data_IF_215268018097
#
_entry.id   IF_215268018097
#
_cell.length_a   1.000
_cell.length_b   1.000
_cell.length_c   1.000
_cell.angle_alpha   90.00
_cell.angle_beta   90.00
_cell.angle_gamma   90.00
#
_symmetry.space_group_name_H-M   'P 1'
#
loop_
_entity.id
_entity.type
_entity.pdbx_description
1 polymer ?
#
# COMPACT_ATOMS: atom_id res chain seq x y z
N UNK A 1 -21.02 -19.27 1.27
CA UNK A 1 -19.37 -19.14 0.72
C UNK A 1 -18.61 -19.13 1.83
N UNK A 2 -18.51 -20.48 2.05
CA UNK A 2 -17.48 -20.23 3.70
C UNK A 2 -15.59 -19.81 3.63
N UNK A 3 -15.60 -18.48 4.34
CA UNK A 3 -14.33 -17.56 3.89
C UNK A 3 -13.58 -18.84 5.09
N UNK A 4 -12.74 -19.33 4.24
CA UNK A 4 -11.54 -20.07 4.46
C UNK A 4 -10.99 -19.70 6.17
N UNK A 5 -10.17 -18.15 5.76
CA UNK A 5 -9.61 -17.43 7.00
C UNK A 5 -9.43 -15.89 6.38
N UNK A 6 -9.71 -14.72 7.23
CA UNK A 6 -9.32 -13.86 6.94
C UNK A 6 -8.30 -13.23 8.27
N UNK A 7 -7.20 -12.67 8.08
CA UNK A 7 -6.42 -12.47 8.46
C UNK A 7 -6.16 -10.66 8.15
N UNK A 8 -5.77 -9.97 9.21
CA UNK A 8 -5.97 -8.27 9.09
C UNK A 8 -4.75 -7.41 10.20
N UNK A 9 -3.90 -6.96 9.51
CA UNK A 9 -2.58 -6.65 10.45
C UNK A 9 -2.35 -5.08 10.27
N UNK A 10 -2.09 -4.79 11.25
CA UNK A 10 -1.71 -3.13 11.29
C UNK A 10 -0.61 -2.50 11.75
N UNK A 11 -0.25 -1.79 11.48
CA UNK A 11 1.28 -1.55 12.03
C UNK A 11 1.59 0.10 11.47
N UNK A 12 2.78 0.66 12.10
CA UNK A 12 2.74 2.18 11.65
C UNK A 12 4.62 1.45 11.23
N UNK A 13 4.57 2.54 10.21
CA UNK A 13 5.75 2.55 9.34
C UNK A 13 6.45 3.86 10.38
N UNK A 14 7.05 4.01 11.27
CA UNK A 14 7.61 4.78 12.16
C UNK A 14 9.18 5.17 11.48
N UNK A 15 10.09 5.96 11.57
CA UNK A 15 11.21 6.34 11.33
C UNK A 15 11.89 5.72 12.77
N UNK A 16 11.77 5.49 13.69
CA UNK A 16 12.43 5.38 14.78
C UNK A 16 12.78 3.89 14.99
N UNK A 17 11.72 2.91 14.12
CA UNK A 17 12.21 1.68 13.68
C UNK A 17 12.96 1.28 12.51
N UNK A 18 13.96 2.15 11.63
CA UNK A 18 14.52 2.22 11.24
C UNK A 18 13.44 2.27 9.56
N UNK A 19 12.61 2.35 9.61
CA UNK A 19 11.65 2.32 8.22
C UNK A 19 11.83 3.25 7.21
N UNK A 20 11.53 3.24 6.06
CA UNK A 20 11.29 4.38 5.22
C UNK A 20 10.06 3.56 4.33
N UNK A 21 9.17 4.87 4.48
CA UNK A 21 7.90 5.23 3.76
C UNK A 21 8.14 4.76 2.09
N UNK A 22 9.16 5.33 1.38
CA UNK A 22 9.54 5.30 0.28
C UNK A 22 9.55 3.63 -0.18
N UNK A 23 10.92 3.49 0.54
CA UNK A 23 10.67 1.74 0.56
C UNK A 23 9.87 0.88 0.66
N UNK A 24 9.03 0.96 1.87
CA UNK A 24 7.69 0.05 1.75
C UNK A 24 6.64 0.45 0.55
N UNK A 25 6.42 1.96 0.41
CA UNK A 25 5.50 2.00 -0.90
C UNK A 25 6.09 1.28 -2.41
N UNK A 26 7.50 1.56 -2.38
CA UNK A 26 7.96 1.04 -3.79
C UNK A 26 8.17 -0.77 -3.50
N UNK A 27 8.05 -1.33 -2.63
CA UNK A 27 8.23 -2.69 -2.06
C UNK A 27 6.61 -3.20 -2.55
N UNK A 28 5.77 -2.23 -2.03
CA UNK A 28 4.60 -2.96 -2.18
C UNK A 28 3.80 -2.75 -3.57
N UNK A 29 4.24 -1.49 -4.07
CA UNK A 29 3.68 -1.46 -6.24
C UNK A 29 4.80 -2.10 -6.89
N UNK A 30 5.38 -2.80 -6.06
CA UNK A 30 6.58 -3.63 -7.24
C UNK A 30 7.24 -2.53 -8.02
N UNK A 31 7.61 -1.24 -7.45
CA UNK A 31 7.80 -0.18 -7.95
C UNK A 31 9.34 0.48 -8.32
N UNK A 32 9.65 1.19 -9.03
CA UNK A 32 11.18 1.83 -8.49
C UNK A 32 10.75 3.49 -8.21
N UNK A 33 11.08 4.16 -6.81
CA UNK A 33 10.81 5.19 -6.39
C UNK A 33 12.39 5.89 -5.93
N UNK A 34 12.75 7.10 -5.96
CA UNK A 34 13.78 7.83 -5.38
C UNK A 34 13.38 8.22 -4.15
N UNK A 35 14.16 7.81 -2.82
CA UNK A 35 14.04 8.56 -1.18
C UNK A 35 14.51 9.68 -1.11
N UNK A 36 14.12 10.99 -1.24
CA UNK A 36 14.73 11.58 -1.08
C UNK A 36 15.47 12.19 -0.03
N UNK A 37 14.80 11.74 1.42
CA UNK A 37 15.19 11.83 2.06
C UNK A 37 16.79 11.19 2.91
N UNK A 38 16.65 10.09 2.28
CA UNK A 38 17.87 9.28 2.50
C UNK A 38 18.82 8.99 1.03
N UNK A 39 18.63 9.47 0.23
CA UNK A 39 19.25 9.98 -1.19
C UNK A 39 19.50 8.32 -1.40
N UNK A 40 18.29 7.70 -1.81
CA UNK A 40 19.20 6.51 -2.54
C UNK A 40 17.51 6.25 -3.04
N UNK A 41 17.71 5.10 -4.26
CA UNK A 41 16.87 4.43 -5.15
C UNK A 41 16.42 3.06 -4.68
N UNK A 42 15.10 2.96 -4.29
CA UNK A 42 14.53 1.51 -3.73
C UNK A 42 14.03 0.93 -4.83
N UNK A 43 14.24 -0.24 -5.79
CA UNK A 43 13.94 -0.92 -7.15
C UNK A 43 13.30 -2.38 -6.84
N UNK A 44 12.09 -2.43 -7.07
CA UNK A 44 11.39 -3.81 -6.63
C UNK A 44 10.42 -3.87 -7.75
N UNK A 45 10.67 -3.80 -8.97
CA UNK A 45 10.14 -3.98 -10.40
C UNK A 45 10.46 -5.15 -10.86
N UNK A 46 11.46 -5.68 -10.27
CA UNK A 46 11.75 -7.28 -10.50
C UNK A 46 10.72 -8.17 -9.78
N UNK A 47 10.20 -7.86 -9.22
CA UNK A 47 8.71 -8.86 -8.85
C UNK A 47 7.67 -8.89 -9.55
N UNK A 48 6.94 -10.09 -9.56
CA UNK A 48 5.98 -10.71 -10.80
C UNK A 48 4.38 -10.41 -9.99
N UNK A 49 4.42 -10.69 -8.78
CA UNK A 49 3.28 -11.10 -7.93
C UNK A 49 2.09 -9.82 -7.78
N UNK A 50 2.41 -8.64 -8.39
CA UNK A 50 1.42 -7.66 -8.40
C UNK A 50 0.45 -7.79 -9.45
N UNK A 51 -0.67 -7.83 -8.86
CA UNK A 51 -2.14 -7.97 -9.37
C UNK A 51 -2.37 -6.35 -9.67
N UNK A 52 -2.65 -5.52 -7.99
CA UNK A 52 -3.33 -4.18 -8.83
C UNK A 52 -2.48 -3.27 -8.10
N UNK A 53 -2.36 -1.94 -8.14
CA UNK A 53 -1.93 -0.82 -7.46
C UNK A 53 -2.48 0.56 -7.92
N UNK A 54 -2.82 1.30 -7.21
CA UNK A 54 -3.65 2.45 -7.24
C UNK A 54 -3.51 3.21 -6.00
N UNK A 55 -3.23 4.89 -6.18
CA UNK A 55 -3.44 5.67 -5.19
C UNK A 55 -4.80 6.13 -5.44
N UNK A 56 -5.45 5.86 -4.51
CA UNK A 56 -7.13 6.54 -4.13
C UNK A 56 -6.78 8.04 -3.21
N UNK A 57 -7.36 9.02 -4.11
CA UNK A 57 -7.15 10.40 -3.79
C UNK A 57 -8.80 10.61 -3.10
N UNK A 58 -8.84 11.54 -2.18
CA UNK A 58 -10.22 12.38 -2.19
C UNK A 58 -10.14 13.32 -3.84
N UNK A 59 -11.56 13.74 -3.45
CA UNK A 59 -11.79 14.41 -4.55
C UNK A 59 -11.33 15.88 -5.00
N UNK A 60 -10.64 16.32 -3.68
CA UNK A 60 -10.56 17.80 -3.40
C UNK A 60 -8.48 18.44 -3.21
N UNK A 61 -8.08 16.59 -3.18
CA UNK A 61 -6.91 16.64 -3.23
C UNK A 61 -6.31 16.92 -4.84
N UNK A 62 -5.02 17.91 -4.58
CA UNK A 62 -4.33 17.45 -5.91
C UNK A 62 -3.66 16.70 -6.71
N UNK A 63 -4.01 16.24 -7.90
CA UNK A 63 -3.46 15.03 -8.53
C UNK A 63 -2.46 14.41 -8.68
N UNK A 64 -1.09 15.38 -8.88
CA UNK A 64 0.12 15.77 -7.85
C UNK A 64 0.33 13.92 -7.11
N UNK A 65 -0.49 14.08 -6.46
CA UNK A 65 -0.56 13.18 -5.05
C UNK A 65 -1.27 11.71 -5.71
N UNK A 66 -1.31 11.70 -6.84
CA UNK A 66 -1.48 10.33 -8.01
C UNK A 66 0.08 9.72 -8.05
N UNK A 67 1.30 10.51 -7.58
CA UNK A 67 2.11 10.12 -8.44
C UNK A 67 2.97 9.54 -6.99
N UNK A 68 3.33 8.29 -6.65
CA UNK A 68 3.45 7.74 -5.58
C UNK A 68 4.91 8.09 -4.89
N UNK A 69 5.85 8.51 -6.03
CA UNK A 69 7.11 8.99 -5.29
C UNK A 69 7.00 10.40 -4.70
N UNK A 70 6.05 10.92 -5.66
CA UNK A 70 5.58 12.46 -5.07
C UNK A 70 4.69 12.10 -3.88
N UNK A 71 4.09 11.94 -3.84
CA UNK A 71 3.10 11.33 -2.07
C UNK A 71 3.68 11.07 -1.05
N UNK A 72 5.46 10.02 -1.40
CA UNK A 72 5.54 9.57 0.00
C UNK A 72 6.95 10.73 0.31
N UNK A 73 7.60 11.14 -0.49
CA UNK A 73 8.71 11.96 -0.59
C UNK A 73 8.08 13.72 0.41
N UNK A 74 7.04 14.01 -0.10
CA UNK A 74 6.16 15.30 0.82
C UNK A 74 5.52 14.59 2.17
N UNK A 75 5.72 13.16 2.03
CA UNK A 75 5.84 13.00 3.65
C UNK A 75 6.66 13.08 4.41
N UNK A 76 7.98 12.54 3.51
CA UNK A 76 8.83 12.60 4.20
C UNK A 76 9.74 13.82 4.87
N UNK A 77 9.47 15.13 3.74
CA UNK A 77 9.40 16.73 3.68
C UNK A 77 8.59 16.61 5.22
N UNK A 78 7.65 17.12 5.27
CA UNK A 78 6.42 17.27 6.23
C UNK A 78 7.10 16.87 7.86
N UNK A 79 6.94 15.70 7.81
CA UNK A 79 7.64 14.72 9.12
C UNK A 79 8.88 14.83 9.23
N UNK A 80 9.50 15.87 10.29
CA UNK A 80 10.88 16.44 10.53
C UNK A 80 11.89 15.34 11.79
N UNK A 81 10.21 14.57 12.50
CA UNK A 81 10.94 14.54 13.83
C UNK A 81 11.70 12.98 13.64
N UNK A 82 12.76 12.47 14.36
CA UNK A 82 13.51 11.01 14.33
C UNK A 82 12.31 9.90 14.92
N UNK A 83 11.50 10.43 15.31
CA UNK A 83 10.42 9.73 15.87
C UNK A 83 9.05 9.77 14.76
N UNK A 84 9.04 10.02 13.59
CA UNK A 84 8.08 10.23 13.38
C UNK A 84 7.32 8.92 12.52
N UNK A 85 5.82 9.24 12.77
CA UNK A 85 4.94 8.21 12.30
C UNK A 85 4.73 8.22 10.81
N UNK A 86 5.31 7.66 9.54
CA UNK A 86 5.24 8.10 8.31
C UNK A 86 3.82 7.93 7.83
N UNK A 87 3.42 6.55 8.36
CA UNK A 87 2.10 5.92 7.55
C UNK A 87 1.69 4.48 8.71
N UNK A 88 0.50 4.45 8.33
CA UNK A 88 -0.35 3.28 8.68
C UNK A 88 -0.30 2.08 7.62
N UNK A 89 0.75 1.59 7.26
CA UNK A 89 0.19 0.39 6.78
C UNK A 89 -0.83 -1.21 7.71
N UNK A 90 -1.93 -0.83 6.56
CA UNK A 90 -2.73 -2.24 6.83
C UNK A 90 -2.79 -3.13 5.92
N UNK A 91 -2.55 -4.65 6.07
CA UNK A 91 -2.71 -5.78 5.11
C UNK A 91 -3.73 -6.44 5.46
N UNK A 92 -4.43 -7.20 4.39
CA UNK A 92 -5.62 -7.74 4.34
C UNK A 92 -5.62 -8.82 3.62
N UNK A 93 -5.44 -10.14 4.10
CA UNK A 93 -5.71 -11.20 3.20
C UNK A 93 -7.19 -10.72 2.36
N UNK A 94 -7.33 -11.84 0.87
CA UNK A 94 -8.01 -11.43 0.56
C UNK A 94 -8.35 -12.71 -0.13
N UNK A 95 -9.84 -13.26 0.01
CA UNK A 95 -10.56 -14.72 -0.33
C UNK A 95 -10.93 -14.98 -1.41
N UNK A 96 -9.92 -16.14 -1.70
CA UNK A 96 -9.44 -16.71 -2.47
C UNK A 96 -10.65 -17.29 -3.98
N UNK A 97 -11.64 -17.28 -3.16
CA UNK A 97 -13.12 -17.59 -4.00
C UNK A 97 -13.17 -16.45 -4.90
N UNK A 98 -12.64 -15.42 -4.40
CA UNK A 98 -13.45 -14.24 -5.43
C UNK A 98 -11.69 -14.03 -6.62
N UNK A 99 -12.63 -14.20 -8.01
CA UNK A 99 -11.44 -13.42 -8.94
C UNK A 99 -11.37 -12.09 -9.05
N UNK A 100 -9.66 -12.33 -9.20
CA UNK A 100 -8.89 -10.84 -9.36
C UNK A 100 -10.23 -9.78 -9.62
N UNK A 101 -10.90 -9.45 -10.53
CA UNK A 101 -11.66 -8.47 -10.78
C UNK A 101 -12.88 -7.93 -9.38
N UNK A 102 -13.19 -8.98 -9.00
CA UNK A 102 -13.68 -8.75 -7.26
C UNK A 102 -13.18 -8.60 -6.36
N UNK A 103 -11.91 -9.13 -6.24
CA UNK A 103 -11.07 -8.94 -5.31
C UNK A 103 -10.58 -7.08 -5.36
N UNK A 104 -10.17 -6.91 -6.75
CA UNK A 104 -9.89 -5.45 -6.99
C UNK A 104 -10.88 -4.21 -6.46
N UNK A 105 -12.31 -5.12 -7.16
CA UNK A 105 -13.42 -4.33 -6.43
C UNK A 105 -14.25 -4.08 -5.12
N UNK A 106 -13.78 -5.10 -4.23
CA UNK A 106 -13.74 -5.59 -3.24
C UNK A 106 -12.72 -4.05 -2.11
N UNK A 107 -11.66 -4.10 -2.45
CA UNK A 107 -10.55 -3.23 -1.83
C UNK A 107 -10.99 -1.75 -2.15
N UNK A 108 -10.97 -1.70 -3.46
CA UNK A 108 -11.42 -0.17 -4.19
C UNK A 108 -12.04 0.40 -3.11
N UNK A 109 -13.66 -0.74 -2.98
CA UNK A 109 -15.06 0.14 -2.24
C UNK A 109 -14.65 0.57 -1.17
N UNK A 110 -13.90 -0.69 -0.46
CA UNK A 110 -13.66 -0.65 0.97
C UNK A 110 -12.68 0.67 1.38
N UNK A 111 -11.74 1.11 0.53
CA UNK A 111 -11.17 2.26 0.79
C UNK A 111 -11.16 3.46 0.39
N UNK A 112 -12.37 3.68 -0.98
CA UNK A 112 -13.58 4.73 -0.65
C UNK A 112 -14.66 5.40 0.41
N UNK A 113 -15.05 3.87 0.53
CA UNK A 113 -15.79 4.02 1.69
C UNK A 113 -15.23 4.64 3.41
N UNK A 114 -13.84 3.68 3.78
CA UNK A 114 -13.66 4.07 4.43
C UNK A 114 -12.23 4.81 4.68
N UNK A 115 -11.66 5.48 3.85
CA UNK A 115 -10.72 6.36 4.01
C UNK A 115 -10.68 7.85 3.37
N UNK A 116 -10.71 7.78 2.01
CA UNK A 116 -10.95 8.69 0.80
C UNK A 116 -12.17 9.21 1.04
N UNK A 117 -13.36 8.59 1.27
CA UNK A 117 -14.68 9.74 1.81
C UNK A 117 -14.52 10.37 3.43
N UNK A 118 -13.27 10.04 4.16
CA UNK A 118 -12.99 10.99 5.23
C UNK A 118 -12.06 11.59 5.05
N UNK A 119 -11.30 12.11 3.46
CA UNK A 119 -10.50 13.06 3.68
C UNK A 119 -8.73 12.22 3.61
N UNK A 120 -8.69 11.05 3.54
CA UNK A 120 -7.46 10.21 3.60
C UNK A 120 -7.23 10.08 2.35
N UNK A 121 -5.27 9.99 1.94
CA UNK A 121 -5.25 9.46 0.81
C UNK A 121 -5.12 7.68 1.17
N UNK A 122 -5.38 7.03 0.32
CA UNK A 122 -4.60 5.39 0.41
C UNK A 122 -4.16 4.84 -0.87
N UNK A 123 -2.51 4.82 -0.70
CA UNK A 123 -1.77 3.80 -1.44
C UNK A 123 -2.01 2.25 -1.77
N UNK A 124 -2.41 1.78 -2.54
CA UNK A 124 -3.12 0.57 -2.47
C UNK A 124 -2.05 -0.22 -3.34
N UNK A 125 -2.09 -1.58 -2.91
CA UNK A 125 -1.25 -2.44 -3.80
C UNK A 125 -2.11 -4.15 -3.37
N UNK A 126 -2.26 -4.53 -4.36
CA UNK A 126 -2.40 -5.77 -3.99
C UNK A 126 -1.19 -6.93 -4.57
N UNK A 127 -0.99 -8.21 -4.16
CA UNK A 127 -0.28 -9.13 -4.85
C UNK A 127 -1.25 -10.31 -4.74
N UNK A 128 -0.72 -11.74 -5.53
CA UNK A 128 -1.40 -12.75 -5.40
C UNK A 128 0.16 -13.52 -5.62
N UNK A 129 1.12 -13.73 -4.71
CA UNK A 129 2.20 -15.00 -4.47
C UNK A 129 1.50 -15.94 -4.36
N UNK A 130 2.37 -17.47 -5.11
CA UNK A 130 1.76 -18.54 -4.66
C UNK A 130 2.13 -19.01 -2.71
N UNK A 131 1.47 -19.20 -2.39
CA UNK A 131 1.63 -19.84 -0.71
C UNK A 131 1.83 -21.48 -0.55
N UNK A 132 2.37 -21.81 0.21
CA UNK A 132 2.76 -22.78 0.82
C UNK A 132 2.42 -24.24 0.66
N UNK A 133 0.88 -23.82 0.63
CA UNK A 133 0.23 -24.84 0.35
C UNK A 133 -0.48 -25.49 -1.46
N UNK A 134 0.41 -24.35 -1.89
CA UNK A 134 0.34 -24.58 -3.91
C UNK A 134 -0.81 -24.05 -4.61
N UNK A 135 -1.55 -22.74 -3.26
CA UNK A 135 -3.08 -22.10 -3.84
C UNK A 135 -1.91 -20.70 -3.67
N UNK A 136 -3.24 -20.09 -4.65
CA UNK A 136 -3.20 -18.40 -4.75
C UNK A 136 -3.06 -17.46 -3.07
N UNK A 137 -2.58 -16.54 -2.90
CA UNK A 137 -2.63 -16.23 -1.19
C UNK A 137 -2.59 -14.52 -1.61
N UNK A 138 -4.30 -14.16 -2.07
CA UNK A 138 -4.03 -12.82 -2.64
C UNK A 138 -3.98 -11.91 -1.38
N UNK A 139 -3.14 -10.58 -1.66
CA UNK A 139 -3.62 -9.84 -0.12
C UNK A 139 -3.06 -8.54 -0.57
N UNK A 140 -3.82 -7.29 0.28
CA UNK A 140 -3.73 -5.87 -0.09
C UNK A 140 -3.31 -5.48 0.64
N UNK A 141 -2.06 -4.55 0.19
CA UNK A 141 -0.96 -3.31 1.12
C UNK A 141 -2.43 -2.37 1.02
N UNK A 142 -1.95 -1.58 1.92
CA UNK A 142 -2.67 -0.55 2.10
C UNK A 142 -2.15 0.79 2.91
N UNK A 143 -1.31 1.58 2.25
CA UNK A 143 -0.76 2.93 3.16
C UNK A 143 -1.50 4.12 3.54
N UNK A 144 -1.97 4.67 4.55
CA UNK A 144 -2.63 5.44 4.95
C UNK A 144 -1.57 6.76 5.81
#
# INVERSE_FOLDING_TARGET
MEIKSLHTYVDIVARSKGASVIAKAAYNARDKLQDEYYGKTHDYSKKTDLVFSKIFLPEHIPKEFSNREYLWNEVEKIEKSKNSQLARNLLFELPRELNEQNRIKLISEFIEENFTSKGMIADCSIHNPMASDHEEQPHAHILL
#
